data_IF_630674085187
#
_entry.id   IF_630674085187
#
_cell.length_a   1.000
_cell.length_b   1.000
_cell.length_c   1.000
_cell.angle_alpha   90.00
_cell.angle_beta   90.00
_cell.angle_gamma   90.00
#
_symmetry.space_group_name_H-M   'P 1'
#
loop_
_entity.id
_entity.type
_entity.pdbx_description
1 polymer ?
#
# COMPACT_ATOMS: atom_id res chain seq x y z
N UNK A 1 54.68 -32.00 27.23
CA UNK A 1 53.08 -31.39 26.26
C UNK A 1 53.18 -29.81 26.48
N UNK A 2 52.99 -29.89 24.97
CA UNK A 2 52.77 -28.01 25.04
C UNK A 2 51.31 -27.89 25.73
N UNK A 3 51.55 -26.56 26.48
CA UNK A 3 49.90 -26.05 27.22
C UNK A 3 48.96 -25.53 26.14
N UNK A 4 47.61 -26.71 25.45
CA UNK A 4 46.98 -26.25 25.08
C UNK A 4 45.73 -25.43 25.45
N UNK A 5 45.86 -24.59 26.92
CA UNK A 5 45.49 -23.75 27.31
C UNK A 5 45.93 -22.38 26.72
N UNK A 6 47.58 -21.94 26.64
CA UNK A 6 47.93 -20.89 26.77
C UNK A 6 48.60 -20.84 25.03
N UNK A 7 48.53 -21.85 23.99
CA UNK A 7 49.05 -22.48 22.65
C UNK A 7 47.96 -22.01 22.32
N UNK A 8 46.95 -21.54 22.46
CA UNK A 8 45.52 -22.01 21.44
C UNK A 8 45.81 -21.59 20.09
N UNK A 9 46.07 -22.18 19.05
CA UNK A 9 46.14 -21.98 18.01
C UNK A 9 44.49 -21.66 16.98
N UNK A 10 44.61 -20.13 17.53
CA UNK A 10 43.89 -18.84 15.81
C UNK A 10 42.10 -19.71 15.69
N UNK A 11 41.20 -19.97 16.82
CA UNK A 11 40.29 -20.11 16.11
C UNK A 11 39.31 -18.86 16.03
N UNK A 12 40.00 -17.41 16.77
CA UNK A 12 39.32 -16.37 16.90
C UNK A 12 39.47 -16.23 15.75
N UNK A 13 41.12 -15.96 15.21
CA UNK A 13 41.78 -15.03 14.13
C UNK A 13 40.92 -15.89 12.94
N UNK A 14 40.37 -16.59 12.52
CA UNK A 14 39.44 -16.94 11.25
C UNK A 14 37.84 -16.74 11.56
N UNK A 15 37.72 -16.02 12.78
CA UNK A 15 36.19 -15.37 12.88
C UNK A 15 36.13 -13.70 12.23
N UNK A 16 35.08 -13.91 11.55
CA UNK A 16 34.81 -12.34 11.17
C UNK A 16 35.32 -11.41 12.50
N UNK A 17 35.70 -10.58 12.38
CA UNK A 17 35.71 -9.34 13.57
C UNK A 17 34.63 -8.85 13.38
N UNK A 18 33.65 -8.13 14.78
CA UNK A 18 33.21 -7.37 15.11
C UNK A 18 33.55 -5.87 15.57
N UNK A 19 33.43 -5.35 14.03
CA UNK A 19 34.34 -4.12 14.13
C UNK A 19 33.17 -3.02 14.19
N UNK A 20 31.96 -3.18 14.17
CA UNK A 20 30.73 -2.18 14.53
C UNK A 20 30.36 -1.81 15.63
N UNK A 21 29.60 -1.11 15.89
CA UNK A 21 28.41 -0.76 16.86
C UNK A 21 27.31 -0.72 16.97
N UNK A 22 26.44 -2.06 17.32
CA UNK A 22 25.14 -1.31 17.80
C UNK A 22 24.36 0.18 17.87
N UNK A 23 23.08 0.39 17.87
CA UNK A 23 22.65 1.55 18.05
C UNK A 23 22.96 2.16 19.58
N UNK A 24 22.96 1.11 20.52
CA UNK A 24 23.49 1.26 21.98
C UNK A 24 25.04 1.26 22.01
N UNK A 25 25.56 1.42 21.54
CA UNK A 25 27.20 1.19 21.62
C UNK A 25 27.85 -0.27 21.83
N UNK A 26 27.18 -1.18 21.83
CA UNK A 26 27.74 -2.51 21.71
C UNK A 26 28.09 -2.74 20.82
N UNK A 27 29.49 -4.45 20.94
CA UNK A 27 30.14 -4.18 19.59
C UNK A 27 29.40 -5.54 18.99
N UNK A 28 29.35 -5.31 17.19
CA UNK A 28 28.35 -5.79 16.33
C UNK A 28 29.02 -5.89 15.36
N UNK A 29 28.34 -6.90 14.14
CA UNK A 29 28.73 -7.37 12.97
C UNK A 29 28.10 -5.93 11.69
N UNK A 30 28.55 -5.83 11.14
CA UNK A 30 27.94 -4.82 9.87
C UNK A 30 27.75 -5.62 8.78
N UNK A 31 26.36 -5.37 8.62
CA UNK A 31 25.61 -6.59 7.16
C UNK A 31 26.47 -5.97 6.00
N UNK A 32 26.59 -6.69 5.17
CA UNK A 32 27.11 -6.44 3.73
C UNK A 32 25.89 -5.39 3.10
N UNK A 33 26.64 -4.55 2.08
CA UNK A 33 25.61 -3.67 1.68
C UNK A 33 24.42 -4.40 0.87
N UNK A 34 24.15 -4.93 0.22
CA UNK A 34 23.30 -6.13 -0.62
C UNK A 34 21.92 -6.39 0.96
N UNK A 35 22.69 -7.04 2.14
CA UNK A 35 21.93 -7.56 3.17
C UNK A 35 21.15 -6.47 3.63
N UNK A 36 22.15 -5.33 3.93
CA UNK A 36 21.89 -4.24 4.66
C UNK A 36 20.50 -3.53 3.84
N UNK A 37 20.61 -3.47 2.24
CA UNK A 37 19.58 -2.71 1.88
C UNK A 37 18.73 -4.07 2.25
N UNK A 38 18.25 -5.04 1.55
CA UNK A 38 17.53 -5.97 1.67
C UNK A 38 17.06 -6.30 2.79
N UNK A 39 17.08 -6.06 4.17
CA UNK A 39 16.77 -6.62 5.54
C UNK A 39 15.95 -4.87 5.19
N UNK A 40 16.82 -3.86 5.60
CA UNK A 40 16.14 -2.62 5.87
C UNK A 40 14.99 -2.11 5.46
N UNK A 41 14.69 -2.69 3.70
CA UNK A 41 13.70 -2.69 2.99
C UNK A 41 12.51 -2.92 2.96
N UNK A 42 12.47 -4.70 4.02
CA UNK A 42 12.21 -5.27 3.91
C UNK A 42 11.16 -5.01 5.50
N UNK A 43 11.81 -4.53 6.49
CA UNK A 43 11.57 -4.28 7.79
C UNK A 43 11.38 -2.84 8.84
N UNK A 44 12.06 -1.74 7.64
CA UNK A 44 11.76 -0.50 7.88
C UNK A 44 10.10 0.03 7.45
N UNK A 45 10.24 1.15 8.73
CA UNK A 45 8.93 1.40 7.93
C UNK A 45 8.24 2.82 7.63
N UNK A 46 10.22 3.35 7.35
CA UNK A 46 10.20 4.96 7.29
C UNK A 46 9.03 5.67 8.51
N UNK A 47 9.37 5.38 9.72
CA UNK A 47 8.54 6.06 10.69
C UNK A 47 9.52 6.03 11.38
N UNK A 48 9.01 7.05 13.29
CA UNK A 48 10.19 6.78 14.22
C UNK A 48 9.87 5.18 14.44
N UNK A 49 11.29 4.65 15.40
CA UNK A 49 10.76 3.82 16.00
C UNK A 49 12.28 3.94 17.32
N UNK A 50 12.05 2.97 18.02
CA UNK A 50 12.95 3.12 19.42
C UNK A 50 14.70 3.56 19.75
N UNK A 51 15.41 3.34 18.22
CA UNK A 51 16.38 3.78 18.11
C UNK A 51 16.52 4.75 16.92
N UNK A 52 15.68 4.89 16.17
CA UNK A 52 15.88 5.65 14.97
C UNK A 52 14.70 6.61 14.52
N UNK A 53 14.49 7.91 14.15
CA UNK A 53 14.09 8.76 13.46
C UNK A 53 13.43 8.28 12.31
N UNK A 54 12.22 9.02 11.76
CA UNK A 54 11.85 8.75 10.33
C UNK A 54 13.03 9.02 9.46
N UNK A 55 13.52 10.62 9.49
CA UNK A 55 14.74 10.85 8.61
C UNK A 55 15.63 10.06 8.46
N UNK A 56 15.97 9.54 9.39
CA UNK A 56 17.44 8.64 9.92
C UNK A 56 17.82 7.31 8.67
N UNK A 57 15.91 6.79 8.97
CA UNK A 57 16.27 5.36 8.62
C UNK A 57 15.74 5.65 6.73
N UNK A 58 15.13 7.08 6.28
CA UNK A 58 15.36 7.41 4.73
C UNK A 58 16.84 7.08 4.24
N UNK A 59 17.76 8.39 5.45
CA UNK A 59 18.85 8.16 4.77
C UNK A 59 19.84 7.31 5.40
N UNK A 60 19.04 6.32 5.91
CA UNK A 60 19.97 4.27 5.72
C UNK A 60 19.72 3.93 4.88
N UNK A 61 18.46 4.03 4.00
CA UNK A 61 17.64 3.01 3.05
C UNK A 61 18.51 4.15 1.87
N UNK A 62 18.48 5.42 1.61
CA UNK A 62 18.83 5.85 0.75
C UNK A 62 20.80 5.85 0.33
N UNK A 63 21.40 5.60 1.78
CA UNK A 63 22.79 5.07 1.81
C UNK A 63 23.38 3.94 1.47
N UNK A 64 21.91 2.76 1.98
CA UNK A 64 22.49 1.49 1.25
C UNK A 64 22.05 1.41 0.01
N UNK A 65 20.93 1.90 -0.48
CA UNK A 65 20.27 1.77 -1.85
C UNK A 65 22.11 2.68 -3.12
N UNK A 66 22.77 3.36 -2.29
CA UNK A 66 23.74 4.09 -3.29
C UNK A 66 25.00 2.94 -3.50
N UNK A 67 25.22 1.91 -2.08
CA UNK A 67 26.25 0.79 -2.39
C UNK A 67 26.22 -0.29 -3.22
N UNK A 68 25.22 -0.44 -3.86
CA UNK A 68 24.45 -1.55 -4.42
C UNK A 68 24.27 -1.13 -6.03
N UNK A 69 24.64 -2.46 -7.06
CA UNK A 69 24.47 -2.13 -8.40
C UNK A 69 22.48 -1.74 -8.49
N UNK A 70 22.43 -1.43 -9.69
CA UNK A 70 21.34 -0.92 -10.25
C UNK A 70 20.38 -1.91 -10.73
N UNK A 71 20.91 -3.24 -10.46
CA UNK A 71 20.15 -4.27 -10.91
C UNK A 71 19.99 -4.81 -9.52
N UNK A 72 20.58 -5.01 -8.39
CA UNK A 72 20.46 -5.33 -7.46
C UNK A 72 19.28 -4.75 -6.68
N UNK A 73 19.05 -3.43 -6.67
CA UNK A 73 18.01 -2.22 -6.45
C UNK A 73 16.52 -3.00 -6.88
N UNK A 74 17.13 -2.87 -8.36
CA UNK A 74 15.56 -2.89 -8.59
C UNK A 74 15.16 -4.29 -8.59
N UNK A 75 16.03 -5.71 -8.64
CA UNK A 75 15.18 -6.33 -8.00
C UNK A 75 14.92 -6.72 -6.80
N UNK A 76 15.45 -5.76 -5.90
CA UNK A 76 14.97 -5.47 -4.54
C UNK A 76 13.45 -4.80 -4.48
N UNK A 77 13.41 -3.88 -5.09
CA UNK A 77 12.29 -2.82 -5.25
C UNK A 77 11.10 -3.78 -5.83
N UNK A 78 11.23 -4.95 -6.69
CA UNK A 78 10.48 -6.24 -7.00
C UNK A 78 10.11 -7.12 -5.82
N UNK A 79 11.02 -7.60 -5.15
CA UNK A 79 10.93 -8.33 -4.16
C UNK A 79 10.07 -7.69 -2.99
N UNK A 80 10.20 -6.40 -2.53
CA UNK A 80 9.47 -6.14 -1.61
C UNK A 80 8.05 -5.54 -2.01
N UNK A 81 7.78 -5.28 -3.33
CA UNK A 81 6.04 -4.91 -3.86
C UNK A 81 5.77 -6.65 -3.90
N UNK A 82 6.37 -7.38 -4.40
CA UNK A 82 5.39 -8.71 -4.81
C UNK A 82 5.31 -10.03 -3.55
N UNK A 83 6.70 -10.24 -2.81
CA UNK A 83 6.39 -10.81 -1.85
C UNK A 83 6.54 -10.18 -0.32
N UNK A 84 7.55 -9.20 -0.38
CA UNK A 84 7.35 -8.93 0.94
C UNK A 84 6.02 -7.75 1.17
N UNK A 85 5.17 -7.22 0.13
CA UNK A 85 3.92 -6.41 0.19
C UNK A 85 4.00 -5.58 0.79
N UNK A 86 4.77 -4.67 0.42
CA UNK A 86 5.65 -3.33 1.12
C UNK A 86 5.08 -2.28 -0.06
N UNK A 87 4.99 -0.73 0.48
CA UNK A 87 4.58 0.12 0.05
C UNK A 87 5.83 1.29 -0.46
N UNK A 88 6.05 1.93 0.56
CA UNK A 88 6.59 3.26 0.66
C UNK A 88 8.35 2.90 0.14
N UNK A 89 9.09 1.95 0.62
CA UNK A 89 9.70 1.68 0.62
C UNK A 89 10.22 0.68 -1.03
N UNK A 90 9.76 -0.16 -1.18
CA UNK A 90 9.68 -0.21 -3.26
C UNK A 90 9.25 0.89 -3.94
N UNK A 91 8.70 1.85 -3.59
CA UNK A 91 8.07 3.07 -4.45
C UNK A 91 9.46 4.25 -4.45
N UNK A 92 10.19 3.95 -3.19
CA UNK A 92 11.13 4.68 -3.00
C UNK A 92 12.55 4.06 -3.69
N UNK A 93 12.34 2.85 -3.98
CA UNK A 93 13.81 2.29 -4.55
C UNK A 93 13.97 1.99 -6.51
N UNK A 94 12.16 2.77 -6.53
CA UNK A 94 12.32 2.55 -7.96
C UNK A 94 12.51 4.45 -8.13
N UNK A 95 12.24 5.68 -7.30
CA UNK A 95 12.32 6.83 -7.65
C UNK A 95 14.17 6.73 -7.61
N UNK A 96 14.27 5.93 -6.64
CA UNK A 96 16.30 6.10 -6.77
C UNK A 96 16.98 5.46 -7.96
N UNK A 97 16.23 4.13 -8.53
CA UNK A 97 16.53 3.45 -9.95
C UNK A 97 16.29 4.66 -10.89
N UNK A 98 15.15 5.55 -10.81
CA UNK A 98 14.80 6.48 -11.81
C UNK A 98 16.10 7.80 -12.07
N UNK A 99 16.70 7.95 -11.30
CA UNK A 99 17.65 8.84 -11.14
C UNK A 99 19.50 7.90 -11.78
N UNK A 100 19.64 6.36 -11.35
CA UNK A 100 20.68 5.79 -11.71
C UNK A 100 20.33 4.86 -12.92
N UNK A 101 19.34 3.95 -13.39
CA UNK A 101 19.49 3.51 -14.78
C UNK A 101 17.63 3.52 -15.12
N UNK A 102 17.83 4.72 -16.38
CA UNK A 102 16.37 4.69 -16.70
C UNK A 102 15.97 3.59 -17.60
N UNK A 103 16.12 2.45 -17.67
CA UNK A 103 16.45 1.34 -18.60
C UNK A 103 15.43 0.32 -18.04
N UNK A 104 16.32 0.10 -16.68
CA UNK A 104 15.74 -0.97 -15.77
C UNK A 104 14.78 -0.19 -15.10
N UNK A 105 14.29 1.12 -15.02
CA UNK A 105 13.31 1.77 -14.32
C UNK A 105 11.69 1.56 -15.35
N UNK A 106 12.14 1.50 -16.60
CA UNK A 106 11.05 1.20 -17.28
C UNK A 106 10.94 -0.21 -17.16
N UNK A 107 11.65 -1.34 -16.99
CA UNK A 107 10.99 -2.44 -16.71
C UNK A 107 10.36 -3.01 -15.32
N UNK A 108 10.97 -1.82 -14.27
CA UNK A 108 10.66 -1.96 -12.88
C UNK A 108 9.00 -1.25 -11.99
N UNK A 109 8.79 -0.07 -13.01
CA UNK A 109 7.71 0.67 -12.72
C UNK A 109 6.59 -0.20 -12.44
N UNK A 110 6.20 -0.73 -14.02
CA UNK A 110 4.97 -1.97 -14.25
C UNK A 110 4.88 -2.80 -13.17
N UNK A 111 5.74 -3.01 -12.77
CA UNK A 111 5.65 -4.45 -11.71
C UNK A 111 5.36 -3.73 -10.29
N UNK A 112 6.50 -2.68 -9.35
CA UNK A 112 6.57 -2.34 -8.70
C UNK A 112 4.95 -1.01 -8.58
N UNK A 113 4.61 -0.07 -9.06
CA UNK A 113 3.55 0.85 -9.32
C UNK A 113 2.66 0.66 -10.35
N UNK A 114 1.79 -0.43 -9.24
CA UNK A 114 0.87 -1.27 -9.66
C UNK A 114 -0.81 -0.94 -9.61
N UNK A 115 -0.73 -0.23 -8.61
CA UNK A 115 -2.25 0.82 -8.18
C UNK A 115 -1.80 1.88 -8.17
N UNK A 116 -3.23 2.35 -7.86
CA UNK A 116 -3.08 4.03 -8.07
C UNK A 116 -2.33 4.46 -6.14
N UNK A 117 -2.45 3.49 -5.37
CA UNK A 117 -1.87 4.43 -3.93
C UNK A 117 -0.22 4.36 -4.44
N UNK A 118 0.32 2.94 -5.17
CA UNK A 118 1.97 3.09 -5.19
C UNK A 118 2.45 4.40 -6.04
N UNK A 119 1.55 4.39 -7.12
CA UNK A 119 1.59 5.70 -7.98
C UNK A 119 1.75 7.09 -7.36
N UNK A 120 0.88 7.29 -6.44
CA UNK A 120 0.74 8.49 -5.69
C UNK A 120 1.84 8.68 -4.91
N UNK A 121 2.32 7.15 -4.13
CA UNK A 121 3.47 6.95 -3.19
C UNK A 121 4.66 7.47 -3.91
N UNK A 122 4.98 7.05 -5.37
CA UNK A 122 5.93 7.26 -6.11
C UNK A 122 6.52 9.12 -6.24
N UNK A 123 5.01 9.18 -6.80
CA UNK A 123 5.05 10.57 -7.62
C UNK A 123 5.44 11.73 -6.18
N UNK A 124 4.84 11.62 -4.81
CA UNK A 124 5.06 12.23 -3.79
C UNK A 124 6.78 11.92 -3.20
N UNK A 125 6.76 10.98 -3.69
CA UNK A 125 8.94 10.87 -3.12
C UNK A 125 9.74 11.65 -4.25
N UNK A 126 9.02 11.66 -5.35
CA UNK A 126 9.67 12.59 -6.67
C UNK A 126 9.80 14.45 -6.50
N UNK A 127 8.44 14.07 -5.70
CA UNK A 127 8.37 16.10 -5.60
C UNK A 127 8.39 16.73 -4.72
N UNK A 128 8.65 15.67 -3.15
CA UNK A 128 9.24 15.86 -2.00
C UNK A 128 10.50 16.74 -2.48
N UNK A 129 11.29 16.34 -3.11
CA UNK A 129 12.87 16.93 -2.87
C UNK A 129 14.01 16.18 -2.63
N UNK A 130 13.29 15.02 -2.04
CA UNK A 130 14.37 14.69 -0.89
C UNK A 130 15.24 13.52 -2.03
N UNK A 131 15.08 13.27 -3.23
CA UNK A 131 15.67 12.79 -3.92
C UNK A 131 16.78 14.01 -5.00
N UNK A 132 16.83 14.87 -4.28
CA UNK A 132 17.68 16.14 -4.93
C UNK A 132 16.82 16.61 -6.30
N UNK A 133 15.25 16.11 -6.45
CA UNK A 133 14.76 17.33 -7.04
C UNK A 133 13.17 16.82 -7.33
N UNK A 134 12.73 18.65 -7.09
CA UNK A 134 11.52 18.45 -6.70
C UNK A 134 10.25 18.45 -8.07
N UNK A 135 10.80 17.69 -8.87
CA UNK A 135 9.59 17.73 -10.50
C UNK A 135 9.81 16.57 -10.91
N UNK A 136 8.92 15.72 -11.77
CA UNK A 136 9.00 14.83 -12.42
C UNK A 136 9.57 14.87 -13.88
N UNK A 137 10.81 14.66 -13.93
CA UNK A 137 11.74 14.48 -15.57
C UNK A 137 10.83 13.97 -16.36
N UNK A 138 11.30 13.92 -17.88
CA UNK A 138 10.46 13.53 -18.86
C UNK A 138 10.28 11.87 -18.96
N UNK A 139 11.32 11.23 -18.33
CA UNK A 139 11.11 9.92 -18.42
C UNK A 139 10.01 9.11 -17.06
N UNK A 140 10.17 9.45 -15.88
CA UNK A 140 8.62 9.75 -15.10
C UNK A 140 7.27 9.67 -15.33
N UNK A 141 7.44 11.24 -16.14
CA UNK A 141 5.95 12.23 -16.54
C UNK A 141 6.02 10.90 -17.55
N UNK A 142 6.40 10.33 -18.23
CA UNK A 142 5.81 9.37 -19.70
C UNK A 142 5.46 7.95 -18.51
N UNK A 143 6.16 7.81 -17.96
CA UNK A 143 5.96 6.56 -17.34
C UNK A 143 4.36 6.60 -16.27
N UNK A 144 4.13 7.23 -15.44
CA UNK A 144 3.06 8.04 -15.67
C UNK A 144 1.82 8.00 -15.86
N UNK A 145 2.15 8.93 -16.89
CA UNK A 145 1.26 8.85 -18.37
C UNK A 145 0.82 7.66 -18.52
N UNK A 146 1.70 6.58 -19.00
CA UNK A 146 1.40 4.99 -19.74
C UNK A 146 0.52 4.47 -18.40
N UNK A 147 0.57 4.84 -17.70
CA UNK A 147 0.13 4.26 -16.34
C UNK A 147 -1.22 4.33 -16.14
N UNK A 148 -1.67 5.68 -16.53
CA UNK A 148 -3.11 6.18 -16.69
C UNK A 148 -3.70 5.91 -18.02
N UNK A 149 -3.43 6.23 -19.10
CA UNK A 149 -3.59 5.32 -20.94
C UNK A 149 -4.10 3.83 -20.50
N UNK A 150 -3.25 3.03 -19.42
CA UNK A 150 -3.58 1.49 -19.74
C UNK A 150 -4.49 1.21 -18.35
N UNK A 151 -5.22 2.30 -17.73
CA UNK A 151 -6.14 1.66 -17.03
C UNK A 151 -7.77 2.41 -17.88
N UNK A 152 -8.86 1.54 -17.47
CA UNK A 152 -10.30 2.01 -18.20
C UNK A 152 -10.62 3.00 -17.38
N UNK A 153 -11.62 3.77 -18.04
CA UNK A 153 -12.46 5.09 -17.32
C UNK A 153 -13.05 4.78 -15.92
N UNK A 154 -13.44 3.45 -15.68
CA UNK A 154 -14.11 3.17 -14.36
C UNK A 154 -12.91 3.12 -13.66
N UNK A 155 -11.50 2.13 -13.82
CA UNK A 155 -10.89 2.40 -12.72
C UNK A 155 -9.82 2.87 -12.92
N UNK A 156 -10.21 4.21 -13.57
CA UNK A 156 -9.41 5.68 -12.87
C UNK A 156 -10.56 6.42 -12.25
N UNK A 157 -11.75 5.90 -12.28
CA UNK A 157 -12.51 7.00 -11.33
C UNK A 157 -12.54 5.89 -10.09
N UNK A 158 -12.47 4.54 -9.76
CA UNK A 158 -12.37 3.85 -8.76
C UNK A 158 -10.59 4.12 -8.01
N UNK A 159 -10.00 4.28 -9.08
CA UNK A 159 -8.42 4.89 -8.45
C UNK A 159 -8.34 5.88 -8.01
N UNK A 160 -9.50 7.16 -8.28
CA UNK A 160 -9.50 8.84 -7.66
C UNK A 160 -9.74 8.80 -5.98
N UNK A 161 -10.46 7.75 -5.19
CA UNK A 161 -9.72 7.66 -4.06
C UNK A 161 -8.33 8.04 -3.81
N UNK A 162 -8.16 8.89 -2.21
CA UNK A 162 -6.72 8.60 -1.67
C UNK A 162 -6.21 10.03 -2.49
N UNK A 163 -5.06 11.06 -1.41
CA UNK A 163 -5.02 11.98 -1.81
C UNK A 163 -3.52 12.15 -1.41
N UNK A 164 -2.68 13.53 -1.62
CA UNK A 164 -1.28 13.60 -1.38
C UNK A 164 -0.83 12.47 -1.96
N UNK A 165 -0.53 12.59 -3.58
CA UNK A 165 -1.34 14.09 -4.11
C UNK A 165 -2.74 12.99 -4.71
N UNK A 166 -3.33 13.83 -4.96
CA UNK A 166 -4.51 13.18 -5.14
C UNK A 166 -4.60 12.74 -6.97
N UNK A 167 -5.50 11.81 -7.35
CA UNK A 167 -5.68 11.51 -8.92
C UNK A 167 -5.63 12.66 -9.60
N UNK A 168 -6.37 13.85 -9.55
CA UNK A 168 -6.43 15.27 -10.26
C UNK A 168 -5.26 15.95 -9.91
N UNK A 169 -4.62 15.90 -9.01
CA UNK A 169 -3.32 16.65 -9.11
C UNK A 169 -2.01 15.78 -9.77
N UNK A 170 -2.24 14.61 -9.97
CA UNK A 170 -1.21 13.67 -11.18
C UNK A 170 -1.93 14.05 -12.14
N UNK A 171 -2.77 13.91 -12.32
CA UNK A 171 -3.23 14.76 -13.95
C UNK A 171 -3.18 15.70 -14.46
N UNK A 172 -2.92 16.63 -13.55
CA UNK A 172 -2.59 18.23 -13.56
C UNK A 172 -1.27 17.75 -14.19
N UNK A 173 -0.35 17.41 -13.32
CA UNK A 173 0.97 17.18 -13.53
C UNK A 173 1.43 16.97 -14.61
N UNK A 174 0.99 15.46 -15.15
CA UNK A 174 1.50 14.81 -16.25
C UNK A 174 0.65 15.15 -17.70
N UNK A 175 -0.29 15.78 -17.21
CA UNK A 175 -1.29 16.54 -18.80
C UNK A 175 -1.82 15.08 -19.83
N UNK A 176 -2.15 14.09 -19.25
CA UNK A 176 -2.79 13.04 -19.96
C UNK A 176 -3.42 13.63 -21.66
N UNK A 177 -3.46 12.95 -22.52
CA UNK A 177 -4.17 13.44 -23.63
C UNK A 177 -5.50 12.23 -23.39
N UNK A 178 -7.07 13.19 -23.32
CA UNK A 178 -7.99 11.24 -23.51
C UNK A 178 -8.12 11.20 -24.90
N UNK A 179 -8.46 9.76 -25.07
CA UNK A 179 -8.14 8.81 -25.52
C UNK A 179 -9.53 8.75 -26.60
N UNK A 180 -11.02 9.44 -25.97
CA UNK A 180 -11.89 9.01 -26.59
C UNK A 180 -12.77 10.32 -25.82
N UNK A 181 -14.36 10.44 -26.22
CA UNK A 181 -15.19 11.48 -25.57
C UNK A 181 -15.27 11.33 -23.69
N UNK A 182 -15.79 10.01 -23.88
CA UNK A 182 -15.76 9.59 -22.13
C UNK A 182 -15.00 9.51 -21.23
N UNK A 183 -13.44 9.37 -21.79
CA UNK A 183 -12.28 9.62 -21.06
C UNK A 183 -12.03 10.94 -20.93
N UNK A 184 -12.14 12.30 -22.15
CA UNK A 184 -12.38 13.17 -22.11
C UNK A 184 -13.11 14.14 -20.60
N UNK A 185 -14.76 13.81 -20.76
CA UNK A 185 -15.89 13.97 -19.82
C UNK A 185 -15.03 13.50 -18.26
N UNK A 186 -14.76 12.56 -17.73
CA UNK A 186 -14.30 11.46 -16.76
C UNK A 186 -13.12 12.74 -16.28
N UNK A 187 -11.94 13.06 -17.33
CA UNK A 187 -10.65 13.96 -16.89
C UNK A 187 -11.35 15.27 -16.44
N UNK A 188 -12.51 15.88 -17.06
CA UNK A 188 -13.24 16.68 -16.52
C UNK A 188 -14.23 16.96 -15.50
N UNK A 189 -14.41 15.73 -15.00
CA UNK A 189 -15.38 15.40 -13.87
C UNK A 189 -14.47 15.40 -12.49
N UNK A 190 -13.47 14.79 -12.58
CA UNK A 190 -12.17 14.40 -11.74
C UNK A 190 -11.25 16.00 -11.55
N UNK A 191 -11.15 16.65 -12.70
CA UNK A 191 -10.31 17.88 -12.42
C UNK A 191 -11.65 18.92 -12.10
N UNK A 192 -12.55 19.10 -11.76
CA UNK A 192 -13.91 19.69 -11.45
C UNK A 192 -13.87 20.93 -12.25
N UNK A 193 -13.69 20.47 -13.78
CA UNK A 193 -14.12 21.15 -15.33
C UNK A 193 -15.38 20.88 -15.46
N UNK A 194 -16.29 21.92 -16.42
CA UNK A 194 -17.22 21.73 -17.21
C UNK A 194 -17.37 20.37 -18.48
N UNK A 195 -17.84 19.33 -18.13
CA UNK A 195 -17.90 18.19 -18.60
C UNK A 195 -19.50 17.67 -19.43
N UNK A 196 -19.59 16.69 -20.10
CA UNK A 196 -20.52 15.91 -20.22
C UNK A 196 -21.28 14.85 -18.93
N UNK A 197 -21.91 15.44 -18.70
CA UNK A 197 -22.19 14.20 -17.45
C UNK A 197 -22.82 12.68 -18.19
N UNK A 198 -23.58 12.93 -19.18
CA UNK A 198 -23.82 11.77 -20.25
C UNK A 198 -22.98 10.99 -20.64
N UNK A 199 -21.57 11.22 -20.52
CA UNK A 199 -20.15 10.32 -21.36
C UNK A 199 -19.82 9.64 -20.44
N UNK A 200 -20.03 10.30 -18.80
CA UNK A 200 -19.42 9.74 -17.52
C UNK A 200 -19.94 8.26 -17.86
N UNK A 201 -18.72 6.92 -16.56
CA UNK A 201 -19.49 5.56 -16.78
C UNK A 201 -20.26 5.47 -15.93
N UNK A 202 -21.40 4.63 -16.20
CA UNK A 202 -22.47 4.53 -15.60
C UNK A 202 -22.75 4.23 -13.78
N UNK A 203 -21.48 3.84 -13.27
CA UNK A 203 -20.88 3.82 -12.17
C UNK A 203 -20.77 5.23 -11.79
N UNK A 204 -20.43 6.34 -12.22
CA UNK A 204 -20.10 7.47 -11.44
C UNK A 204 -21.58 8.25 -11.53
N UNK A 205 -21.92 8.14 -12.66
CA UNK A 205 -23.39 8.61 -12.73
C UNK A 205 -24.73 7.84 -11.73
N UNK A 206 -24.43 6.54 -11.51
CA UNK A 206 -25.16 6.42 -10.60
C UNK A 206 -24.63 6.90 -8.86
N UNK A 207 -23.42 6.85 -8.96
CA UNK A 207 -22.91 7.24 -7.73
C UNK A 207 -23.54 9.30 -7.39
N UNK A 208 -23.34 9.87 -8.47
CA UNK A 208 -23.84 11.15 -8.76
C UNK A 208 -25.14 11.16 -8.08
N UNK A 209 -26.06 10.80 -9.07
CA UNK A 209 -27.79 10.38 -8.46
C UNK A 209 -27.72 10.43 -6.98
N UNK A 210 -26.86 8.88 -6.53
CA UNK A 210 -27.01 8.32 -5.27
C UNK A 210 -26.68 9.61 -3.75
N UNK A 211 -25.41 10.48 -4.33
CA UNK A 211 -25.18 11.59 -3.49
C UNK A 211 -26.47 12.51 -3.07
N UNK A 212 -27.62 12.75 -3.94
CA UNK A 212 -28.93 13.06 -3.63
C UNK A 212 -29.37 12.75 -2.71
N UNK A 213 -29.84 11.80 -2.85
CA UNK A 213 -30.37 11.36 -1.89
C UNK A 213 -29.97 9.52 -1.64
N UNK A 214 -28.75 9.56 -0.40
CA UNK A 214 -28.31 8.06 -0.61
C UNK A 214 -29.32 7.46 0.64
N UNK A 215 -30.26 7.61 1.13
CA UNK A 215 -31.19 7.00 2.31
C UNK A 215 -32.58 6.43 1.52
N UNK A 216 -33.02 7.16 0.46
CA UNK A 216 -33.98 6.98 -0.37
C UNK A 216 -33.72 6.25 -1.65
N UNK A 217 -32.43 6.01 -2.08
CA UNK A 217 -31.66 5.73 -2.88
C UNK A 217 -32.46 4.21 -3.22
N UNK A 218 -32.85 3.26 -4.22
CA UNK A 218 -33.05 2.35 -4.25
C UNK A 218 -32.01 1.31 -3.64
N UNK A 219 -30.77 1.51 -4.53
CA UNK A 219 -29.65 0.81 -4.66
C UNK A 219 -28.53 1.73 -4.14
N UNK A 220 -27.18 0.84 -3.60
CA UNK A 220 -26.25 1.41 -2.79
C UNK A 220 -25.13 0.91 -4.39
N UNK A 221 -25.01 2.54 -5.10
CA UNK A 221 -23.82 2.11 -6.21
C UNK A 221 -22.21 0.89 -6.14
N UNK A 222 -22.14 0.12 -7.07
CA UNK A 222 -20.78 -0.19 -6.74
C UNK A 222 -19.65 0.41 -7.34
N UNK A 223 -19.58 1.09 -6.15
CA UNK A 223 -17.99 2.22 -6.07
C UNK A 223 -17.09 2.02 -4.63
N UNK A 224 -15.97 2.47 -4.48
CA UNK A 224 -15.01 2.11 -3.68
C UNK A 224 -15.96 2.80 -2.04
N UNK A 225 -15.83 2.16 -1.10
CA UNK A 225 -16.50 2.16 -0.38
C UNK A 225 -15.71 3.74 0.85
N UNK A 226 -15.21 4.11 0.38
CA UNK A 226 -14.55 5.16 0.87
C UNK A 226 -15.44 6.28 0.46
N UNK A 227 -15.82 6.73 -1.08
CA UNK A 227 -16.93 7.56 -1.34
C UNK A 227 -17.98 7.37 -0.79
N UNK A 228 -18.59 6.63 -0.62
CA UNK A 228 -19.64 6.11 0.07
C UNK A 228 -19.95 6.08 1.71
N UNK A 229 -18.75 5.86 2.66
CA UNK A 229 -18.68 6.34 3.76
C UNK A 229 -18.70 8.11 4.47
N UNK A 230 -18.35 8.77 3.31
CA UNK A 230 -17.87 10.10 2.93
C UNK A 230 -19.70 10.92 3.26
N UNK A 231 -20.79 9.70 3.02
CA UNK A 231 -22.24 10.09 2.90
C UNK A 231 -23.39 10.00 3.83
N UNK A 232 -24.28 10.77 4.32
CA UNK A 232 -25.23 10.13 5.58
C UNK A 232 -26.00 9.16 5.13
N UNK A 233 -24.79 7.84 5.23
CA UNK A 233 -25.68 6.56 5.16
C UNK A 233 -26.59 6.31 6.49
N UNK A 234 -27.38 5.23 5.77
CA UNK A 234 -28.10 4.61 7.09
C UNK A 234 -27.93 3.29 7.63
N UNK A 235 -28.52 2.35 8.27
CA UNK A 235 -28.58 0.67 8.60
C UNK A 235 -28.24 -0.02 7.28
N UNK A 236 -29.37 0.58 6.35
CA UNK A 236 -29.28 -0.78 4.96
C UNK A 236 -28.31 -0.50 4.38
N UNK A 237 -28.06 0.71 4.20
CA UNK A 237 -26.62 1.34 3.33
C UNK A 237 -25.30 0.91 3.77
N UNK A 238 -24.89 0.42 4.99
CA UNK A 238 -24.35 -0.09 5.39
C UNK A 238 -24.24 -1.30 5.43
N UNK A 239 -25.52 -2.38 5.62
CA UNK A 239 -25.83 -3.63 5.35
C UNK A 239 -25.14 -3.97 3.84
N UNK A 240 -25.45 -3.10 2.75
CA UNK A 240 -24.68 -3.65 1.55
C UNK A 240 -24.01 -3.35 1.39
N UNK A 241 -22.77 -2.25 2.34
CA UNK A 241 -21.55 -2.30 2.02
C UNK A 241 -20.84 -3.49 2.25
N UNK A 242 -21.04 -3.79 3.67
CA UNK A 242 -20.71 -4.79 4.35
C UNK A 242 -20.80 -6.27 3.64
N UNK A 243 -22.07 -6.59 3.25
CA UNK A 243 -22.01 -7.78 2.32
C UNK A 243 -21.30 -7.73 0.64
N UNK A 244 -21.28 -6.51 0.11
CA UNK A 244 -19.98 -6.35 -0.75
C UNK A 244 -18.70 -6.02 -0.49
N UNK A 245 -18.31 -6.08 0.88
CA UNK A 245 -16.85 -5.92 1.26
C UNK A 245 -16.23 -7.11 1.09
N UNK A 246 -14.74 -6.61 0.06
CA UNK A 246 -13.73 -7.05 0.37
C UNK A 246 -13.14 -7.65 1.70
N UNK A 247 -12.27 -8.71 1.79
CA UNK A 247 -11.29 -9.34 2.96
C UNK A 247 -10.93 -8.07 4.03
N UNK A 248 -9.86 -7.32 3.05
CA UNK A 248 -9.13 -6.24 4.12
C UNK A 248 -10.43 -5.29 4.41
N UNK A 249 -11.00 -4.94 3.65
CA UNK A 249 -11.91 -3.71 4.00
C UNK A 249 -13.01 -4.70 5.13
N UNK A 250 -13.22 -5.72 5.15
CA UNK A 250 -13.96 -6.21 6.00
C UNK A 250 -13.48 -5.88 7.65
N UNK A 251 -12.09 -6.74 7.96
CA UNK A 251 -11.53 -6.61 9.02
C UNK A 251 -10.75 -5.09 9.09
N UNK A 252 -11.12 -4.49 8.29
CA UNK A 252 -10.53 -2.92 9.06
C UNK A 252 -11.46 -2.05 9.77
N UNK A 253 -12.78 -2.64 9.01
CA UNK A 253 -13.94 -1.78 9.78
C UNK A 253 -15.21 -2.64 10.40
N UNK A 254 -14.69 -3.84 11.47
CA UNK A 254 -15.37 -4.06 12.21
C UNK A 254 -16.66 -3.43 13.28
N UNK A 255 -15.69 -2.71 13.69
CA UNK A 255 -15.88 -1.70 14.88
C UNK A 255 -16.92 -0.53 14.14
N UNK A 256 -16.77 -0.34 12.80
CA UNK A 256 -17.65 0.42 12.22
C UNK A 256 -19.22 -0.43 11.63
N UNK A 257 -19.13 -1.20 11.56
CA UNK A 257 -19.99 -2.07 10.61
C UNK A 257 -21.02 -2.71 12.42
N UNK A 258 -20.35 -2.65 13.52
CA UNK A 258 -20.94 -2.71 14.59
C UNK A 258 -21.35 -1.41 14.83
N UNK A 259 -20.81 -0.35 15.30
CA UNK A 259 -21.87 1.09 15.49
C UNK A 259 -22.99 1.55 14.20
N UNK A 260 -23.13 0.79 13.00
CA UNK A 260 -24.11 0.90 12.17
C UNK A 260 -24.94 -0.16 12.08
N UNK A 261 -25.14 -0.95 13.15
CA UNK A 261 -25.94 -2.34 13.14
C UNK A 261 -26.25 -3.13 12.40
N UNK A 262 -24.55 -3.18 11.32
CA UNK A 262 -24.65 -4.51 10.28
C UNK A 262 -24.66 -5.80 11.18
N UNK A 263 -24.54 -6.44 11.88
CA UNK A 263 -24.12 -7.68 12.96
C UNK A 263 -25.84 -7.59 13.83
N UNK A 264 -26.71 -6.88 13.55
CA UNK A 264 -28.07 -7.08 14.10
C UNK A 264 -28.90 -7.69 12.72
N UNK A 265 -28.03 -8.46 11.83
CA UNK A 265 -28.66 -9.30 10.62
C UNK A 265 -28.02 -10.64 10.97
N UNK A 266 -28.14 -11.57 11.47
CA UNK A 266 -27.84 -12.86 11.59
C UNK A 266 -26.65 -13.02 9.94
N UNK A 267 -27.98 -13.12 9.06
CA UNK A 267 -26.91 -13.63 7.40
C UNK A 267 -26.14 -12.96 7.34
N UNK A 268 -25.50 -11.56 8.02
CA UNK A 268 -24.66 -10.68 7.22
C UNK A 268 -24.04 -11.30 8.16
N UNK A 269 -23.85 -11.48 9.64
CA UNK A 269 -22.93 -11.65 10.67
C UNK A 269 -22.39 -13.25 9.96
N UNK A 270 -23.35 -14.48 9.70
CA UNK A 270 -22.43 -15.26 9.35
C UNK A 270 -21.87 -15.40 7.92
N UNK A 271 -22.08 -14.41 6.93
CA UNK A 271 -21.65 -14.06 5.93
C UNK A 271 -20.35 -13.16 6.06
N UNK A 272 -20.25 -12.66 7.29
CA UNK A 272 -18.77 -11.90 7.28
C UNK A 272 -17.54 -12.86 8.06
N UNK A 273 -18.37 -13.49 9.10
CA UNK A 273 -17.48 -14.77 9.95
C UNK A 273 -16.86 -15.79 8.87
N UNK A 274 -17.87 -15.96 7.69
CA UNK A 274 -17.20 -16.97 6.86
C UNK A 274 -16.20 -16.51 6.01
N UNK A 275 -16.42 -14.90 5.77
CA UNK A 275 -15.51 -14.23 4.56
C UNK A 275 -13.81 -14.41 5.54
N UNK A 276 -13.72 -13.48 6.82
CA UNK A 276 -12.92 -13.58 7.55
C UNK A 276 -12.09 -14.91 7.79
N UNK A 277 -12.56 -15.64 8.05
CA UNK A 277 -12.18 -17.57 8.36
C UNK A 277 -11.78 -17.75 7.17
N UNK A 278 -11.93 -17.90 5.71
CA UNK A 278 -11.92 -18.32 4.49
C UNK A 278 -10.24 -18.44 4.18
N UNK A 279 -9.82 -19.90 4.35
CA UNK A 279 -8.58 -19.44 4.17
C UNK A 279 -7.37 -19.16 2.59
N UNK A 280 -8.41 -19.50 1.37
CA UNK A 280 -8.16 -18.87 0.42
C UNK A 280 -8.04 -17.22 -0.09
N UNK A 281 -8.94 -16.40 0.95
CA UNK A 281 -9.51 -14.67 0.76
C UNK A 281 -8.36 -14.39 2.00
N UNK A 282 -8.30 -15.08 3.21
CA UNK A 282 -7.08 -15.01 3.94
C UNK A 282 -5.76 -14.74 3.12
N UNK A 283 -5.27 -15.61 2.27
CA UNK A 283 -3.90 -15.87 1.36
C UNK A 283 -3.97 -14.86 0.41
N UNK A 284 -5.27 -14.41 -0.31
CA UNK A 284 -5.08 -13.44 -1.70
C UNK A 284 -5.22 -12.20 -1.06
N UNK A 285 -5.29 -11.79 0.43
CA UNK A 285 -5.46 -10.60 0.79
C UNK A 285 -4.30 -10.35 1.75
N UNK A 286 -3.06 -10.98 1.68
CA UNK A 286 -2.18 -11.00 2.28
C UNK A 286 -1.37 -10.54 3.00
N UNK A 287 -2.62 -10.50 4.21
CA UNK A 287 -2.54 -10.00 5.43
C UNK A 287 -1.14 -10.67 6.37
N UNK A 288 -0.75 -9.45 7.11
CA UNK A 288 0.16 -10.42 7.98
C UNK A 288 -0.22 -10.64 9.23
N UNK A 289 0.52 -11.40 10.01
CA UNK A 289 -0.12 -12.30 11.42
C UNK A 289 -0.51 -10.96 12.37
N UNK A 290 0.42 -10.04 12.09
CA UNK A 290 0.16 -9.33 13.17
C UNK A 290 -0.88 -8.13 12.86
N UNK A 291 -1.30 -7.92 11.58
CA UNK A 291 -2.40 -6.91 11.35
C UNK A 291 -3.47 -7.78 11.62
N UNK A 292 -3.68 -9.22 11.96
CA UNK A 292 -4.69 -9.55 12.46
C UNK A 292 -4.93 -10.17 14.28
N UNK A 293 -3.51 -10.10 14.58
CA UNK A 293 -3.72 -10.02 15.96
C UNK A 293 -3.69 -8.69 16.56
N UNK A 294 -3.43 -7.70 15.88
CA UNK A 294 -3.78 -6.01 16.14
C UNK A 294 -6.17 -5.97 16.26
N UNK A 295 -6.46 -6.02 14.64
CA UNK A 295 -7.61 -6.59 14.07
C UNK A 295 -8.22 -7.16 16.02
N UNK A 296 -8.02 -8.01 16.22
CA UNK A 296 -8.19 -9.37 17.22
C UNK A 296 -8.27 -8.49 18.83
N UNK A 297 -6.92 -7.64 19.00
CA UNK A 297 -7.03 -7.04 20.40
C UNK A 297 -8.06 -5.69 20.62
N UNK A 298 -8.51 -4.86 18.58
CA UNK A 298 -9.26 -3.79 18.71
C UNK A 298 -10.82 -4.56 19.00
N UNK A 299 -10.99 -5.52 18.38
CA UNK A 299 -12.08 -6.71 18.33
C UNK A 299 -12.78 -6.39 19.77
N UNK A 300 -13.65 -5.82 20.72
CA UNK A 300 -14.35 -5.48 21.65
C UNK A 300 -15.46 -6.91 21.77
N UNK A 301 -15.60 -6.46 23.14
CA UNK A 301 -16.21 -7.80 24.17
C UNK A 301 -18.01 -7.79 23.09
N UNK A 302 -18.46 -6.49 22.89
CA UNK A 302 -19.93 -5.87 21.84
C UNK A 302 -19.85 -6.62 20.81
N UNK A 303 -18.81 -6.87 19.95
CA UNK A 303 -18.14 -7.30 18.54
C UNK A 303 -18.79 -9.38 19.01
N UNK A 304 -19.46 -9.93 17.94
CA UNK A 304 -20.11 -11.24 18.17
C UNK A 304 -18.97 -12.14 17.93
N UNK A 305 -19.22 -13.53 19.21
CA UNK A 305 -17.98 -13.85 19.22
C UNK A 305 -17.43 -15.10 17.78
N UNK A 306 -18.18 -15.01 17.47
CA UNK A 306 -18.11 -15.80 15.78
C UNK A 306 -17.04 -14.91 15.18
N UNK A 307 -16.95 -13.83 15.27
CA UNK A 307 -16.45 -12.34 14.73
C UNK A 307 -14.77 -12.90 14.81
N UNK A 308 -14.65 -12.87 16.59
CA UNK A 308 -13.63 -12.79 17.05
C UNK A 308 -12.71 -14.29 17.02
N UNK A 309 -13.32 -15.18 16.91
CA UNK A 309 -13.08 -16.64 16.54
C UNK A 309 -12.65 -16.74 15.07
N UNK A 310 -13.43 -16.31 14.27
CA UNK A 310 -12.87 -15.84 12.64
C UNK A 310 -11.57 -15.41 12.20
N UNK A 311 -11.67 -14.17 13.30
CA UNK A 311 -10.00 -13.59 13.27
C UNK A 311 -9.19 -14.17 13.59
N UNK A 312 -9.60 -15.03 14.68
CA UNK A 312 -8.42 -15.94 15.16
C UNK A 312 -7.73 -17.34 14.40
N UNK A 313 -9.00 -18.06 13.62
CA UNK A 313 -8.22 -18.74 12.87
C UNK A 313 -7.93 -18.17 11.30
N UNK A 314 -8.05 -17.08 11.04
CA UNK A 314 -7.68 -16.61 10.08
C UNK A 314 -6.32 -16.49 10.80
N UNK A 315 -5.52 -16.25 11.32
CA UNK A 315 -4.23 -16.08 11.85
C UNK A 315 -3.30 -17.31 11.37
N UNK A 316 -4.02 -18.80 11.26
CA UNK A 316 -3.33 -20.11 10.91
C UNK A 316 -2.92 -19.69 9.56
N UNK A 317 -3.85 -18.94 8.59
CA UNK A 317 -3.90 -18.67 7.11
C UNK A 317 -2.97 -17.35 6.66
N UNK A 318 -2.09 -16.72 7.49
CA UNK A 318 -1.92 -15.17 7.40
C UNK A 318 -0.78 -15.72 6.65
N UNK A 319 -0.04 -14.53 5.58
CA UNK A 319 1.25 -14.91 5.18
C UNK A 319 1.65 -13.34 5.16
#
# INVERSE_FOLDING_TARGET
MANKQLFKSGKGRLLPQAKAKNQAGGIAYAFGPKHALAQFAATGTLSATFYASAESQLEQLIGFADQVSPEFLAKTAIYMRQQGFMKDSPALLVALLSTKDPRLTRLVFPRVIDNAKMLRNFVQILRSGVLGRKSLGTMPKALVRGFLDAKSDLALFRDSVGNDPSLADVIKMVHPKPTSPARSALYGYLLNKPHDASLLPAEVQAFENFKADPKGAAEVPDVPFQMLTALPLGKREWQAIARRAGWQMTRMNLNTFLRHGVFENSELTHTITKRLSNPQLVAQARVFPYQLLMAYKAAGAELPAAIREALQDAMEHAT
#
